data_IF_060259873505
#
_entry.id   IF_060259873505
#
_cell.length_a   1.000
_cell.length_b   1.000
_cell.length_c   1.000
_cell.angle_alpha   90.00
_cell.angle_beta   90.00
_cell.angle_gamma   90.00
#
_symmetry.space_group_name_H-M   'P 1'
#
loop_
_entity.id
_entity.type
_entity.pdbx_description
1 polymer ?
#
# COMPACT_ATOMS: atom_id res chain seq x y z
N UNK A 1 4.72 -4.15 4.21
CA UNK A 1 5.59 -5.26 4.24
C UNK A 1 5.05 -6.54 5.14
N UNK A 2 5.45 -6.55 6.43
CA UNK A 2 5.75 -7.80 7.24
C UNK A 2 4.19 -8.50 7.04
N UNK A 3 2.85 -7.90 6.62
CA UNK A 3 1.69 -8.64 6.25
C UNK A 3 1.60 -8.73 5.40
N UNK A 4 2.02 -8.61 4.36
CA UNK A 4 2.74 -9.58 3.23
C UNK A 4 3.11 -10.49 3.30
N UNK A 5 4.32 -10.27 3.85
CA UNK A 5 5.22 -11.68 4.04
C UNK A 5 4.16 -12.78 4.98
N UNK A 6 3.73 -12.26 5.73
CA UNK A 6 3.16 -13.58 6.89
C UNK A 6 1.74 -13.71 6.42
N UNK A 7 0.85 -13.17 5.51
CA UNK A 7 -0.42 -13.63 4.83
C UNK A 7 -0.14 -14.40 3.61
N UNK A 8 1.08 -13.66 3.16
CA UNK A 8 0.91 -14.24 1.49
C UNK A 8 2.28 -14.58 1.32
N UNK A 9 2.93 -14.89 2.05
CA UNK A 9 4.19 -15.43 1.67
C UNK A 9 4.89 -14.44 0.95
N UNK A 10 5.03 -13.21 0.55
CA UNK A 10 5.24 -12.22 -0.06
C UNK A 10 7.23 -12.32 0.52
N UNK A 11 8.61 -12.45 -0.28
CA UNK A 11 9.73 -12.52 0.01
C UNK A 11 10.13 -11.44 -1.10
N UNK A 12 9.83 -10.83 -1.97
CA UNK A 12 10.55 -10.25 -2.80
C UNK A 12 9.89 -9.14 -3.31
N UNK A 13 10.59 -7.98 -3.48
CA UNK A 13 10.04 -6.71 -3.95
C UNK A 13 10.41 -6.60 -5.60
N UNK A 14 9.09 -6.76 -6.54
CA UNK A 14 9.75 -6.47 -8.17
C UNK A 14 10.30 -5.09 -8.72
N UNK A 15 9.88 -4.07 -7.71
CA UNK A 15 10.39 -2.65 -7.75
C UNK A 15 11.16 -1.89 -6.52
N UNK A 16 12.69 -2.08 -6.43
CA UNK A 16 13.46 -1.96 -5.71
C UNK A 16 14.20 -0.97 -5.27
N UNK A 17 14.99 -0.57 -4.85
CA UNK A 17 16.58 0.07 -4.81
C UNK A 17 17.45 -0.63 -3.24
N UNK A 18 18.52 -0.80 -3.38
CA UNK A 18 19.16 -0.76 -2.12
C UNK A 18 19.02 0.01 -1.08
N UNK A 19 18.68 1.22 -1.30
CA UNK A 19 18.03 2.19 -0.29
C UNK A 19 16.95 2.20 0.50
N UNK A 20 15.95 1.18 -0.52
CA UNK A 20 14.92 1.34 -0.39
C UNK A 20 13.74 0.20 0.01
N UNK A 21 14.69 -1.33 -0.45
CA UNK A 21 14.46 -2.56 0.12
C UNK A 21 13.93 -2.76 1.19
N UNK A 22 12.52 -3.72 1.60
CA UNK A 22 12.45 -4.44 2.64
C UNK A 22 13.11 -5.39 3.03
N UNK A 23 12.95 -6.48 1.62
CA UNK A 23 13.80 -7.81 1.59
C UNK A 23 15.25 -7.76 1.24
N UNK A 24 16.44 -8.72 1.07
CA UNK A 24 17.25 -8.74 0.62
C UNK A 24 17.05 -8.94 -0.80
N UNK A 25 16.24 -9.21 -1.39
CA UNK A 25 16.16 -9.64 -2.74
C UNK A 25 14.82 -8.90 -3.61
N UNK A 26 15.31 -8.22 -4.29
CA UNK A 26 14.29 -7.48 -5.14
C UNK A 26 14.93 -7.08 -6.86
N UNK A 27 14.14 -6.58 -7.68
CA UNK A 27 14.17 -6.19 -8.87
C UNK A 27 14.84 -5.04 -8.60
N UNK A 28 15.46 -4.09 -9.25
CA UNK A 28 16.43 -2.58 -9.48
C UNK A 28 16.46 -2.33 -10.16
N UNK A 29 16.87 -0.87 -11.38
CA UNK A 29 16.93 -0.15 -12.70
C UNK A 29 18.30 -0.75 -12.80
N UNK A 30 19.57 -0.77 -11.66
CA UNK A 30 20.80 -0.60 -12.37
C UNK A 30 21.67 -1.84 -11.81
N UNK A 31 21.41 -3.08 -12.76
CA UNK A 31 21.71 -4.03 -12.05
C UNK A 31 23.41 -4.26 -11.50
N UNK A 32 24.18 -3.14 -12.70
CA UNK A 32 25.80 -3.32 -12.58
C UNK A 32 26.41 -2.73 -11.39
N UNK A 33 25.03 -1.38 -10.61
CA UNK A 33 25.75 -1.43 -8.94
C UNK A 33 25.13 -1.93 -8.24
N UNK A 34 23.56 -2.51 -8.33
CA UNK A 34 22.85 -2.76 -7.26
C UNK A 34 22.63 -4.14 -6.96
N UNK A 35 23.42 -5.25 -7.72
CA UNK A 35 23.60 -6.60 -7.93
C UNK A 35 24.32 -7.25 -6.27
N UNK A 36 25.66 -5.92 -6.43
CA UNK A 36 26.77 -6.18 -5.03
C UNK A 36 25.59 -6.12 -3.94
N UNK A 37 24.40 -5.14 -3.58
CA UNK A 37 23.29 -5.26 -2.60
C UNK A 37 22.23 -5.88 -2.48
N UNK A 38 22.05 -7.34 -3.29
CA UNK A 38 21.27 -8.06 -3.35
C UNK A 38 19.87 -7.74 -4.85
N UNK A 39 19.63 -6.82 -5.40
CA UNK A 39 19.11 -6.61 -6.91
C UNK A 39 19.53 -7.94 -7.78
N UNK A 40 18.37 -8.20 -8.25
CA UNK A 40 18.38 -9.57 -9.23
C UNK A 40 18.53 -8.88 -10.65
N UNK A 41 18.47 -7.34 -11.02
CA UNK A 41 18.48 -6.61 -11.86
C UNK A 41 16.55 -6.20 -12.65
N UNK A 42 16.61 -5.87 -13.80
CA UNK A 42 15.23 -5.32 -13.81
C UNK A 42 14.03 -6.32 -14.18
N UNK A 43 12.88 -6.09 -13.66
CA UNK A 43 11.94 -6.48 -13.47
C UNK A 43 11.97 -7.28 -14.99
N UNK A 44 11.83 -6.54 -15.65
CA UNK A 44 11.62 -7.94 -17.28
C UNK A 44 12.60 -8.31 -17.71
N UNK A 45 13.54 -8.21 -17.00
CA UNK A 45 14.70 -9.71 -17.36
C UNK A 45 14.26 -10.43 -16.09
N UNK A 46 13.17 -10.41 -14.90
CA UNK A 46 13.28 -11.62 -14.16
C UNK A 46 12.66 -12.76 -14.93
N UNK A 47 13.40 -14.08 -14.29
CA UNK A 47 12.70 -15.58 -15.06
C UNK A 47 12.06 -16.09 -13.57
N UNK A 48 11.53 -16.05 -12.96
CA UNK A 48 10.37 -16.47 -11.46
C UNK A 48 10.02 -17.62 -12.54
N UNK A 49 10.39 -18.45 -11.47
CA UNK A 49 9.39 -19.79 -11.81
C UNK A 49 8.65 -20.38 -10.28
N UNK A 50 8.81 -20.08 -9.26
CA UNK A 50 7.96 -19.98 -8.34
C UNK A 50 8.63 -18.82 -7.31
N UNK A 51 7.61 -18.67 -6.44
CA UNK A 51 7.58 -17.58 -5.31
C UNK A 51 6.16 -16.66 -5.41
N UNK A 52 6.46 -15.53 -4.22
CA UNK A 52 5.75 -14.80 -3.90
C UNK A 52 5.87 -13.46 -4.22
N UNK A 53 5.76 -12.63 -4.62
CA UNK A 53 6.48 -11.15 -4.96
C UNK A 53 5.24 -9.81 -4.60
N UNK A 54 5.80 -8.80 -4.21
CA UNK A 54 5.28 -7.64 -4.55
C UNK A 54 5.89 -6.64 -5.40
N UNK A 55 4.31 -6.26 -6.17
CA UNK A 55 4.61 -5.17 -7.26
C UNK A 55 4.40 -4.09 -7.04
N UNK A 56 5.19 -2.75 -6.80
CA UNK A 56 4.66 -1.61 -6.76
C UNK A 56 5.52 -0.50 -8.17
N UNK A 57 4.79 -0.65 -9.55
CA UNK A 57 5.94 -0.23 -10.54
C UNK A 57 5.76 1.60 -10.30
N UNK A 58 6.69 2.05 -10.67
CA UNK A 58 6.67 3.57 -10.84
C UNK A 58 5.54 3.78 -12.11
N UNK A 59 5.16 5.38 -11.95
CA UNK A 59 4.08 5.71 -12.81
C UNK A 59 4.42 5.82 -13.76
N UNK A 60 4.96 4.79 -14.84
CA UNK A 60 5.31 5.21 -16.15
C UNK A 60 4.54 4.39 -17.08
N UNK A 61 3.37 4.31 -17.68
CA UNK A 61 2.49 3.51 -18.86
C UNK A 61 2.77 2.54 -19.16
N UNK A 62 3.60 2.64 -19.64
CA UNK A 62 4.53 1.87 -21.15
C UNK A 62 5.29 1.06 -19.97
N UNK A 63 5.63 1.25 -18.84
CA UNK A 63 6.37 0.75 -17.88
C UNK A 63 5.51 -0.43 -17.08
N UNK A 64 4.49 0.49 -16.63
CA UNK A 64 3.42 -0.46 -15.67
C UNK A 64 2.78 -1.59 -16.67
N UNK A 65 2.64 -1.60 -18.16
CA UNK A 65 1.80 -2.15 -19.12
C UNK A 65 2.59 -3.45 -19.24
N UNK A 66 3.93 -3.27 -19.64
CA UNK A 66 5.02 -4.51 -19.72
C UNK A 66 4.83 -5.07 -18.64
N UNK A 67 5.03 -4.62 -17.36
CA UNK A 67 5.35 -5.42 -15.95
C UNK A 67 4.26 -6.31 -16.06
N UNK A 68 2.82 -5.67 -16.25
CA UNK A 68 1.83 -6.30 -16.01
C UNK A 68 1.55 -8.04 -16.96
N UNK A 69 1.83 -7.57 -18.65
CA UNK A 69 2.46 -8.55 -19.41
C UNK A 69 3.58 -9.36 -19.44
N UNK A 70 4.77 -8.97 -18.62
CA UNK A 70 5.44 -10.07 -17.97
C UNK A 70 5.25 -10.94 -16.94
N UNK A 71 4.70 -10.19 -16.01
CA UNK A 71 3.71 -11.10 -14.98
C UNK A 71 3.11 -11.85 -15.52
N UNK A 72 2.28 -11.72 -16.56
CA UNK A 72 1.20 -13.14 -17.18
C UNK A 72 1.69 -13.69 -17.57
N UNK A 73 3.16 -13.62 -18.34
CA UNK A 73 3.81 -14.53 -19.25
C UNK A 73 4.42 -15.42 -17.92
N UNK A 74 5.03 -14.77 -16.73
CA UNK A 74 5.67 -15.87 -15.59
C UNK A 74 4.61 -16.53 -15.23
N UNK A 75 3.53 -16.47 -14.91
CA UNK A 75 2.24 -16.91 -14.32
C UNK A 75 1.89 -18.03 -15.54
N UNK A 76 1.73 -18.15 -16.63
CA UNK A 76 1.39 -19.13 -17.35
C UNK A 76 2.22 -20.05 -18.09
N UNK A 77 3.58 -19.37 -17.78
CA UNK A 77 4.73 -20.69 -18.18
C UNK A 77 5.05 -21.46 -17.19
N UNK A 78 4.91 -21.27 -15.93
CA UNK A 78 5.26 -21.97 -14.69
C UNK A 78 4.24 -22.70 -14.22
N UNK A 79 4.65 -24.10 -13.71
CA UNK A 79 3.39 -24.94 -12.95
C UNK A 79 3.79 -24.91 -11.57
N UNK A 80 4.39 -23.93 -11.24
CA UNK A 80 5.00 -24.40 -9.77
C UNK A 80 4.42 -22.84 -9.32
N UNK A 81 3.91 -23.09 -7.91
CA UNK A 81 3.43 -21.98 -6.85
C UNK A 81 3.83 -20.90 -7.03
N UNK A 82 3.11 -19.56 -7.98
CA UNK A 82 3.42 -18.11 -8.06
C UNK A 82 2.56 -17.04 -7.62
N UNK A 83 3.07 -16.07 -7.89
CA UNK A 83 1.72 -14.92 -7.01
C UNK A 83 2.70 -13.93 -7.24
N UNK A 84 2.22 -12.94 -7.59
CA UNK A 84 2.27 -11.47 -7.52
C UNK A 84 1.37 -10.78 -6.90
N UNK A 85 1.51 -9.57 -5.82
CA UNK A 85 0.20 -8.62 -5.59
C UNK A 85 1.11 -7.35 -5.86
N UNK A 86 0.28 -6.89 -6.86
CA UNK A 86 0.28 -5.30 -7.77
C UNK A 86 -0.35 -4.35 -7.09
N UNK A 87 0.54 -3.04 -6.95
CA UNK A 87 -0.21 -2.30 -6.25
C UNK A 87 0.16 -1.00 -7.57
N UNK A 88 -0.81 -0.36 -7.72
CA UNK A 88 -0.82 0.77 -8.26
C UNK A 88 -1.93 1.81 -8.15
N UNK A 89 -1.68 3.05 -8.05
CA UNK A 89 -2.83 4.44 -7.78
C UNK A 89 -3.70 3.98 -8.91
N UNK A 90 -5.16 4.26 -8.26
CA UNK A 90 -6.32 3.97 -8.34
C UNK A 90 -6.48 5.38 -9.39
N UNK A 91 -5.94 6.08 -10.25
CA UNK A 91 -5.97 7.26 -11.17
C UNK A 91 -7.02 6.85 -12.13
N UNK A 92 -8.24 7.20 -12.60
CA UNK A 92 -8.96 6.72 -13.87
C UNK A 92 -9.08 7.71 -14.68
N UNK A 93 -8.38 9.14 -14.73
CA UNK A 93 -8.81 10.25 -15.81
C UNK A 93 -7.95 10.63 -15.91
N UNK A 94 -7.22 10.55 -17.02
CA UNK A 94 -8.02 9.39 -18.19
C UNK A 94 -7.41 7.76 -17.57
N UNK A 95 -8.45 6.54 -17.22
CA UNK A 95 -7.96 5.21 -17.40
C UNK A 95 -6.72 4.96 -18.05
N UNK A 96 -5.52 4.28 -17.10
CA UNK A 96 -4.37 4.03 -18.48
C UNK A 96 -4.88 2.53 -18.57
N UNK A 97 -4.00 2.23 -19.93
CA UNK A 97 -4.46 0.98 -20.79
C UNK A 97 -3.53 0.06 -19.39
N UNK A 98 -2.86 -0.13 -18.58
CA UNK A 98 -2.10 -0.79 -17.54
C UNK A 98 -3.06 -1.54 -16.44
N UNK A 99 -3.93 -0.19 -16.30
CA UNK A 99 -5.01 -0.81 -15.15
C UNK A 99 -6.13 -1.08 -15.54
N UNK A 100 -6.54 -0.90 -16.97
CA UNK A 100 -7.66 -1.92 -17.61
C UNK A 100 -6.93 -3.16 -17.92
N UNK A 101 -5.78 -3.56 -18.08
CA UNK A 101 -4.94 -5.22 -18.53
C UNK A 101 -4.93 -5.83 -16.83
N UNK A 102 -4.37 -5.02 -16.16
CA UNK A 102 -4.42 -5.61 -15.00
C UNK A 102 -5.70 -5.91 -13.89
N UNK A 103 -7.03 -5.54 -14.52
CA UNK A 103 -8.02 -5.77 -13.84
C UNK A 103 -8.70 -7.03 -14.91
N UNK A 104 -8.50 -6.83 -15.96
CA UNK A 104 -8.87 -8.11 -16.99
C UNK A 104 -7.89 -9.53 -17.06
N UNK A 105 -7.29 -9.31 -16.39
CA UNK A 105 -6.13 -10.55 -16.38
C UNK A 105 -6.85 -11.55 -15.66
N UNK A 106 -6.59 -13.02 -16.44
CA UNK A 106 -7.18 -14.06 -16.27
C UNK A 106 -6.52 -14.47 -15.20
N UNK A 107 -5.17 -14.19 -14.80
CA UNK A 107 -4.93 -14.82 -13.36
C UNK A 107 -5.09 -14.09 -11.98
N UNK A 108 -6.21 -12.52 -12.55
CA UNK A 108 -6.86 -11.69 -11.13
C UNK A 108 -7.15 -12.88 -10.50
N UNK A 109 -7.08 -12.86 -8.85
CA UNK A 109 -8.16 -14.05 -7.93
C UNK A 109 -8.52 -12.68 -6.78
N UNK A 110 -8.23 -12.05 -6.95
CA UNK A 110 -8.58 -10.49 -5.87
C UNK A 110 -8.50 -9.35 -6.38
N UNK A 111 -9.24 -8.09 -6.07
CA UNK A 111 -8.62 -6.71 -6.01
C UNK A 111 -9.37 -6.41 -4.83
N UNK A 112 -8.99 -5.05 -4.19
CA UNK A 112 -8.99 -3.75 -3.22
C UNK A 112 -8.94 -2.84 -4.13
N UNK A 113 -9.02 -1.75 -3.30
CA UNK A 113 -9.34 -0.19 -3.52
C UNK A 113 -8.65 0.10 -2.13
N UNK A 114 -7.41 0.26 -1.17
CA UNK A 114 -7.32 1.40 -0.45
C UNK A 114 -7.93 2.58 -0.76
N UNK A 115 -8.52 2.86 0.33
CA UNK A 115 -8.73 4.14 -0.34
C UNK A 115 -8.33 5.53 0.04
N UNK A 116 -7.98 6.51 -0.99
CA UNK A 116 -7.49 8.15 -0.88
C UNK A 116 -7.41 8.77 0.41
N UNK A 117 -6.30 9.10 0.97
CA UNK A 117 -6.24 9.40 2.20
C UNK A 117 -6.13 8.90 3.76
N UNK A 118 -6.44 7.52 3.37
CA UNK A 118 -6.59 6.32 4.41
C UNK A 118 -5.36 5.35 4.53
N UNK A 119 -4.12 5.84 3.88
CA UNK A 119 -2.95 5.09 3.84
C UNK A 119 -1.77 5.49 4.06
N UNK A 120 -0.44 5.66 4.58
CA UNK A 120 1.00 6.45 3.74
C UNK A 120 1.85 5.29 3.36
N UNK A 121 2.52 6.25 2.47
CA UNK A 121 3.97 4.97 2.21
C UNK A 121 4.93 5.94 2.56
N UNK A 122 6.11 5.38 2.82
CA UNK A 122 7.59 5.42 3.22
C UNK A 122 8.28 6.38 2.01
N UNK A 123 8.68 7.21 2.12
CA UNK A 123 9.13 7.88 0.89
C UNK A 123 10.52 7.24 0.42
N UNK A 124 10.44 7.82 -1.26
CA UNK A 124 11.82 7.09 -1.60
C UNK A 124 13.45 7.80 -1.19
N UNK A 125 13.22 9.02 -0.58
CA UNK A 125 14.74 9.42 -0.93
C UNK A 125 14.97 9.08 1.08
N UNK A 126 14.04 7.94 1.28
CA UNK A 126 14.65 8.16 3.43
C UNK A 126 15.67 7.89 3.76
N UNK A 127 16.60 7.21 2.74
CA UNK A 127 18.01 7.22 3.48
C UNK A 127 18.68 8.90 3.26
N UNK A 128 17.99 9.80 2.81
CA UNK A 128 18.66 11.66 3.01
C UNK A 128 17.73 12.06 4.58
N UNK A 129 16.42 11.00 4.84
CA UNK A 129 15.26 11.69 6.04
C UNK A 129 16.40 12.11 7.15
N UNK A 130 16.73 12.63 7.87
CA UNK A 130 17.31 12.51 9.59
C UNK A 130 16.02 12.67 10.73
N UNK A 131 15.03 13.14 10.48
CA UNK A 131 13.79 13.20 11.37
C UNK A 131 12.76 12.06 10.99
N UNK A 132 12.90 10.73 11.54
CA UNK A 132 11.96 9.89 11.66
C UNK A 132 10.36 10.43 11.38
N UNK A 133 9.88 11.16 11.56
CA UNK A 133 8.27 12.23 11.55
C UNK A 133 8.10 12.02 10.25
N UNK A 134 9.42 12.13 9.56
CA UNK A 134 8.90 12.77 7.95
C UNK A 134 9.27 11.74 7.02
N UNK A 135 9.37 10.07 7.04
CA UNK A 135 9.35 9.42 6.76
C UNK A 135 7.94 8.50 5.79
N UNK A 136 7.00 8.62 6.48
CA UNK A 136 5.67 8.45 6.00
C UNK A 136 5.22 9.51 5.55
N UNK A 137 4.08 9.56 4.28
CA UNK A 137 3.37 10.77 3.70
C UNK A 137 2.52 9.55 3.02
N UNK A 138 1.33 10.95 3.53
CA UNK A 138 0.06 10.15 3.35
C UNK A 138 -0.31 10.43 2.16
N UNK A 139 -1.04 9.31 1.52
CA UNK A 139 -1.40 9.12 -0.45
C UNK A 139 -2.37 10.01 -0.26
N UNK A 140 -2.86 10.77 -2.02
CA UNK A 140 -3.46 11.45 -2.11
C UNK A 140 -4.31 10.70 -2.63
N UNK A 141 -4.04 9.75 -3.66
CA UNK A 141 -4.84 8.66 -4.35
C UNK A 141 -5.07 7.40 -3.65
N UNK A 142 -6.33 6.86 -3.77
CA UNK A 142 -6.24 5.51 -4.00
C UNK A 142 -5.48 4.40 -4.08
N UNK A 143 -5.14 3.22 -3.56
CA UNK A 143 -4.19 2.68 -4.12
C UNK A 143 -4.89 0.78 -4.81
N UNK A 144 -5.09 1.04 -5.81
CA UNK A 144 -5.69 -0.51 -6.33
C UNK A 144 -4.38 -1.47 -5.90
N UNK A 145 -5.06 -2.79 -5.25
CA UNK A 145 -4.25 -3.92 -4.87
C UNK A 145 -4.56 -5.00 -5.33
N UNK A 146 -4.23 -5.89 -6.50
CA UNK A 146 -4.45 -6.75 -6.93
C UNK A 146 -3.82 -7.90 -7.20
N UNK A 147 -4.14 -9.29 -6.89
CA UNK A 147 -3.91 -10.54 -6.75
C UNK A 147 -3.55 -11.23 -7.95
N UNK A 148 -2.38 -11.34 -8.47
CA UNK A 148 -2.51 -12.23 -9.79
C UNK A 148 -1.97 -13.65 -9.80
N UNK A 149 -2.54 -14.57 -9.69
CA UNK A 149 -1.62 -16.21 -8.93
C UNK A 149 -2.02 -16.87 -10.38
N UNK A 150 -1.25 -17.68 -10.59
CA UNK A 150 -1.43 -19.57 -11.06
C UNK A 150 -2.41 -20.23 -10.36
N UNK A 151 -2.88 -21.07 -10.59
CA UNK A 151 -3.73 -22.45 -9.45
C UNK A 151 -2.57 -22.48 -8.97
N UNK A 152 -1.67 -23.37 -9.01
CA UNK A 152 -0.34 -23.41 -7.42
C UNK A 152 -0.28 -22.26 -6.57
N UNK A 153 -0.44 -20.77 -6.88
CA UNK A 153 0.02 -19.79 -6.29
C UNK A 153 -1.29 -19.78 -5.19
N UNK A 154 -2.34 -19.74 -5.99
CA UNK A 154 -3.55 -19.63 -5.59
C UNK A 154 -4.15 -20.74 -4.51
N UNK A 155 -3.55 -21.81 -4.50
CA UNK A 155 -3.46 -22.57 -3.56
C UNK A 155 -3.04 -22.82 -2.61
N UNK A 156 -1.74 -22.14 -2.56
CA UNK A 156 -0.93 -21.96 -1.78
C UNK A 156 -0.75 -20.64 -0.91
N UNK A 157 -1.57 -19.31 -1.66
CA UNK A 157 -1.53 -18.13 -1.21
C UNK A 157 -3.05 -17.36 -0.98
N UNK A 158 -3.75 -18.50 -1.28
CA UNK A 158 -4.73 -17.52 -1.40
C UNK A 158 -5.78 -16.29 -0.69
N UNK A 159 -6.01 -15.21 -1.54
CA UNK A 159 -6.40 -14.29 -1.17
C UNK A 159 -7.80 -14.30 -0.20
N UNK A 160 -7.68 -14.72 0.90
CA UNK A 160 -9.41 -15.32 1.72
C UNK A 160 -9.76 -13.90 2.25
N UNK A 161 -10.70 -13.73 2.51
CA UNK A 161 -11.56 -12.68 3.14
C UNK A 161 -10.72 -11.89 4.45
N UNK A 162 -10.31 -12.70 5.53
CA UNK A 162 -9.52 -12.51 6.91
C UNK A 162 -8.00 -11.96 6.14
N UNK A 163 -7.49 -12.60 5.10
CA UNK A 163 -6.07 -12.27 5.14
C UNK A 163 -6.14 -11.05 3.99
N UNK A 164 -6.64 -10.77 3.47
CA UNK A 164 -7.27 -9.17 2.89
C UNK A 164 -7.59 -8.15 3.80
N UNK A 165 -8.64 -8.46 5.28
CA UNK A 165 -8.70 -7.81 6.03
C UNK A 165 -7.81 -7.07 6.81
N UNK A 166 -6.86 -8.58 7.12
CA UNK A 166 -5.76 -7.88 8.15
C UNK A 166 -4.58 -6.96 6.95
N UNK A 167 -4.66 -7.19 5.62
CA UNK A 167 -3.39 -6.38 5.41
C UNK A 167 -4.27 -5.08 4.90
N UNK A 168 -5.82 -4.61 4.77
CA UNK A 168 -6.10 -3.54 5.07
C UNK A 168 -5.96 -2.70 6.21
N UNK A 169 -6.06 -3.58 7.24
CA UNK A 169 -5.77 -2.90 9.06
C UNK A 169 -4.24 -2.90 8.79
N UNK A 170 -3.63 -3.17 8.40
CA UNK A 170 -2.31 -3.03 8.38
C UNK A 170 -1.81 -1.96 7.28
N UNK A 171 -2.95 -1.01 6.44
CA UNK A 171 -2.66 -0.03 5.93
C UNK A 171 -3.02 1.13 6.66
N UNK A 172 -3.92 1.50 7.77
CA UNK A 172 -4.12 1.96 8.76
C UNK A 172 -2.72 3.00 9.20
N UNK A 173 -3.08 4.31 9.04
CA UNK A 173 -1.71 4.96 9.71
C UNK A 173 -1.46 4.57 11.22
N UNK A 174 -0.17 4.24 11.07
CA UNK A 174 0.21 4.47 12.87
C UNK A 174 -0.27 4.80 14.07
N UNK A 175 -0.72 6.06 13.80
CA UNK A 175 -0.97 7.27 14.94
C UNK A 175 -2.02 6.03 15.39
N UNK A 176 -3.29 5.98 14.37
CA UNK A 176 -4.89 4.87 14.81
C UNK A 176 -4.68 3.48 15.16
N UNK A 177 -3.86 2.61 14.47
CA UNK A 177 -3.46 1.53 15.11
C UNK A 177 -2.62 1.49 16.44
N UNK A 178 -1.89 2.39 16.46
CA UNK A 178 -1.57 2.52 18.16
C UNK A 178 -2.55 2.96 18.94
N UNK A 179 -3.77 3.64 18.71
CA UNK A 179 -4.64 4.59 19.22
C UNK A 179 -5.76 3.16 19.55
N UNK A 180 -5.87 2.48 18.52
CA UNK A 180 -7.07 1.40 18.76
C UNK A 180 -6.25 0.46 19.67
N UNK A 181 -5.60 0.25 19.58
CA UNK A 181 -4.46 -1.25 20.48
C UNK A 181 -4.75 -0.47 21.98
N UNK A 182 -4.62 0.73 22.05
CA UNK A 182 -4.50 1.30 23.56
C UNK A 182 -6.08 1.20 23.56
N UNK A 183 -7.27 1.76 23.03
CA UNK A 183 -8.33 1.88 23.27
C UNK A 183 -9.00 0.03 23.74
N UNK A 184 -8.47 -0.63 23.02
CA UNK A 184 -8.39 -1.80 23.50
C UNK A 184 -7.89 -2.44 24.45
N UNK A 185 -7.49 -2.19 24.66
CA UNK A 185 -6.31 -2.62 25.58
C UNK A 185 -6.88 -1.77 27.67
N UNK A 186 -7.65 -0.70 27.48
CA UNK A 186 -8.48 0.05 28.36
C UNK A 186 -9.49 -1.02 28.92
N UNK A 187 -9.77 -1.51 29.60
CA UNK A 187 -10.34 -2.33 30.79
C UNK A 187 -11.77 -1.02 30.45
N UNK A 188 -12.91 -1.84 29.80
CA UNK A 188 -14.67 -1.37 30.04
C UNK A 188 -15.07 -1.00 31.25
N UNK A 189 -14.77 0.14 31.24
CA UNK A 189 -15.69 0.52 33.13
C UNK A 189 -16.90 -0.16 32.67
N UNK A 190 -17.29 -0.90 34.02
CA UNK A 190 -18.40 -1.57 34.47
C UNK A 190 -19.03 -0.91 34.85
N UNK A 191 -20.64 -0.36 34.78
CA UNK A 191 -21.47 0.27 34.71
C UNK A 191 -21.87 0.39 36.45
N UNK A 192 -21.17 0.65 37.62
CA UNK A 192 -21.14 0.59 38.80
C UNK A 192 -22.27 1.51 39.35
N UNK A 193 -23.41 0.68 40.05
CA UNK A 193 -24.87 0.95 40.13
C UNK A 193 -24.81 2.53 41.04
N UNK A 194 -23.87 3.10 41.65
CA UNK A 194 -24.15 3.94 42.75
C UNK A 194 -23.89 5.15 42.50
N UNK A 195 -24.68 5.48 41.56
CA UNK A 195 -24.99 7.60 41.57
C UNK A 195 -26.10 8.09 42.33
N UNK A 196 -26.53 8.50 42.99
CA UNK A 196 -27.64 9.18 42.67
C UNK A 196 -27.84 10.58 42.00
N UNK A 197 -29.28 10.71 42.04
CA UNK A 197 -29.75 11.53 40.82
C UNK A 197 -29.02 13.07 41.31
N UNK A 198 -28.08 13.37 40.75
CA UNK A 198 -27.90 14.78 40.77
C UNK A 198 -29.17 15.80 40.69
N UNK A 199 -29.94 16.73 41.17
CA UNK A 199 -30.86 17.42 40.93
C UNK A 199 -31.05 18.78 39.66
N UNK A 200 -31.89 18.70 39.03
CA UNK A 200 -32.02 19.25 37.97
C UNK A 200 -31.92 21.04 38.74
N UNK A 201 -30.91 21.77 37.97
CA UNK A 201 -30.63 23.18 38.34
C UNK A 201 -30.68 23.57 36.60
N UNK A 202 -31.91 24.39 36.34
CA UNK A 202 -32.27 25.14 35.07
C UNK A 202 -32.04 26.44 35.81
N UNK A 203 -30.99 26.62 34.32
CA UNK A 203 -30.68 28.59 33.50
C UNK A 203 -30.55 28.32 32.39
N UNK A 204 -31.38 29.70 32.07
CA UNK A 204 -31.38 29.81 30.42
C UNK A 204 -30.18 30.40 29.55
N UNK A 205 -31.37 30.06 28.14
CA UNK A 205 -29.53 30.63 27.28
C UNK A 205 -29.68 32.09 26.68
N UNK A 206 -28.20 32.45 26.39
CA UNK A 206 -28.07 34.09 25.59
C UNK A 206 -26.73 33.00 24.88
N UNK A 207 -26.73 32.86 23.38
CA UNK A 207 -27.18 33.90 22.51
C UNK A 207 -26.24 33.97 21.42
N UNK A 208 -26.45 34.19 20.12
CA UNK A 208 -26.33 33.66 18.82
C UNK A 208 -24.89 34.37 18.03
N UNK A 209 -23.64 33.74 17.59
CA UNK A 209 -23.02 34.13 16.07
C UNK A 209 -21.52 35.34 16.44
N UNK A 210 -20.83 35.28 15.39
CA UNK A 210 -20.66 34.28 14.16
C UNK A 210 -19.58 33.85 13.77
N UNK A 211 -18.91 33.14 12.55
CA UNK A 211 -17.86 32.57 12.20
C UNK A 211 -17.21 33.53 11.77
N UNK A 212 -15.90 33.70 11.67
CA UNK A 212 -14.50 33.90 10.96
C UNK A 212 -14.06 32.59 9.92
N UNK A 213 -14.29 32.87 8.17
CA UNK A 213 -13.37 31.84 7.69
C UNK A 213 -12.05 32.25 7.51
N UNK A 214 -11.22 31.62 7.81
CA UNK A 214 -9.96 31.91 6.86
C UNK A 214 -9.75 30.93 6.09
N UNK A 215 -9.27 31.44 4.53
CA UNK A 215 -8.85 31.15 3.28
C UNK A 215 -7.86 30.80 3.21
N UNK A 216 -6.77 30.02 2.71
CA UNK A 216 -5.71 29.78 2.87
C UNK A 216 -5.36 29.29 1.29
N UNK A 217 -4.78 29.92 0.15
CA UNK A 217 -4.40 29.53 -0.74
C UNK A 217 -3.18 29.42 -0.78
N UNK A 218 -2.31 28.59 -1.43
CA UNK A 218 -1.33 28.24 -1.92
C UNK A 218 -0.64 27.25 -1.30
N UNK A 219 -0.02 25.56 -1.93
CA UNK A 219 0.81 25.18 -2.43
C UNK A 219 0.62 24.77 -3.28
N UNK A 220 1.85 24.97 -4.29
CA UNK A 220 1.69 24.34 -5.37
C UNK A 220 2.80 23.05 -5.18
N UNK A 221 2.53 22.08 -6.00
CA UNK A 221 3.57 20.77 -5.81
C UNK A 221 4.18 20.52 -6.73
N UNK A 222 5.40 20.77 -6.76
CA UNK A 222 6.66 21.11 -7.20
C UNK A 222 7.18 19.44 -7.42
N UNK A 223 7.48 18.70 -8.68
CA UNK A 223 7.82 17.52 -9.24
C UNK A 223 8.88 18.25 -9.74
N UNK A 224 10.06 17.66 -9.87
CA UNK A 224 11.35 18.40 -10.67
C UNK A 224 11.26 17.91 -12.22
N UNK A 225 11.87 18.79 -12.74
CA UNK A 225 11.52 18.31 -14.34
C UNK A 225 12.64 17.56 -14.42
N UNK A 226 12.30 16.52 -15.75
CA UNK A 226 13.47 15.81 -16.09
C UNK A 226 14.18 16.77 -17.08
N UNK A 227 15.27 16.08 -17.24
CA UNK A 227 15.94 17.28 -18.01
C UNK A 227 16.15 16.45 -19.61
N UNK A 228 16.37 17.10 -20.11
CA UNK A 228 16.78 16.93 -21.97
C UNK A 228 18.26 16.57 -21.50
#
# INVERSE_FOLDING_TARGET
MECLNRQFGVTFECFASPLNCYFRQYCSMFADTDSYFGSRGPILDLKAVSGSFQAHPPYCEELMEATVTHIEQLLADSPEPLSFIVFVPDHRDPTPNALVKLEASHFKRKQVVVPAFEHEFRIGIQHMVTNKTDLNVKSQHGTLVVWLQNSAGYSKWPPTEDKVEKLLDAFRPGRERERDKLELLSPKAEPNPQTPPSETQTQPPLGGGPQVKMNNHNNVAMYPPVGS
#
